data_IF_062283884767
#
_entry.id   IF_062283884767
#
_cell.length_a   1.000
_cell.length_b   1.000
_cell.length_c   1.000
_cell.angle_alpha   90.00
_cell.angle_beta   90.00
_cell.angle_gamma   90.00
#
_symmetry.space_group_name_H-M   'P 1'
#
loop_
_entity.id
_entity.type
_entity.pdbx_description
1 polymer ?
#
# COMPACT_ATOMS: atom_id res chain seq x y z
N UNK A 1 -23.76 19.66 -17.44
CA UNK A 1 -23.43 18.66 -17.13
C UNK A 1 -24.31 18.00 -17.56
N UNK A 2 -23.73 16.61 -18.47
CA UNK A 2 -24.45 15.28 -19.30
C UNK A 2 -24.70 14.35 -18.07
N UNK A 3 -23.60 13.85 -17.10
CA UNK A 3 -23.77 12.99 -16.21
C UNK A 3 -24.15 13.58 -14.82
N UNK A 4 -24.81 12.84 -13.72
CA UNK A 4 -25.01 13.14 -12.38
C UNK A 4 -24.13 13.07 -11.24
N UNK A 5 -23.11 11.91 -11.91
CA UNK A 5 -22.07 11.82 -11.13
C UNK A 5 -20.53 11.62 -12.00
N UNK A 6 -19.51 11.37 -11.86
CA UNK A 6 -18.60 11.50 -12.12
C UNK A 6 -16.95 10.35 -12.30
N UNK A 7 -16.89 10.35 -11.02
CA UNK A 7 -15.72 9.67 -10.42
C UNK A 7 -16.17 8.54 -9.34
N UNK A 8 -15.84 7.68 -9.80
CA UNK A 8 -15.94 6.54 -8.57
C UNK A 8 -14.51 5.67 -8.67
N UNK A 9 -14.08 5.20 -7.37
CA UNK A 9 -12.60 4.88 -7.39
C UNK A 9 -13.35 3.41 -7.40
N UNK A 10 -12.99 2.28 -7.98
CA UNK A 10 -13.32 0.92 -8.13
C UNK A 10 -12.09 -0.09 -8.22
N UNK A 11 -12.43 -1.44 -7.87
CA UNK A 11 -10.81 -2.31 -7.67
C UNK A 11 -10.64 -2.27 -9.29
N UNK A 12 -9.01 -2.56 -9.38
CA UNK A 12 -8.52 -2.55 -10.89
C UNK A 12 -7.62 -3.45 -10.93
N UNK A 13 -7.57 -4.61 -9.92
CA UNK A 13 -7.08 -6.04 -10.19
C UNK A 13 -6.57 -6.42 -11.16
N UNK A 14 -7.84 -6.80 -12.07
CA UNK A 14 -7.50 -7.30 -13.89
C UNK A 14 -6.83 -6.24 -14.56
N UNK A 15 -6.90 -5.02 -14.68
CA UNK A 15 -6.60 -4.03 -15.37
C UNK A 15 -5.15 -3.73 -15.55
N UNK A 16 -4.98 -3.33 -13.69
CA UNK A 16 -3.44 -3.12 -13.08
C UNK A 16 -2.74 -4.18 -13.58
N UNK A 17 -2.81 -5.45 -13.51
CA UNK A 17 -2.55 -6.76 -13.80
C UNK A 17 -1.76 -6.93 -15.44
N UNK A 18 -3.05 -6.26 -15.88
CA UNK A 18 -2.94 -6.20 -17.68
C UNK A 18 -1.22 -5.03 -18.17
N UNK A 19 -1.46 -3.92 -17.54
CA UNK A 19 -0.37 -3.00 -17.56
C UNK A 19 0.56 -2.98 -16.33
N UNK A 20 0.51 -3.86 -15.70
CA UNK A 20 1.54 -3.85 -15.06
C UNK A 20 1.90 -2.70 -13.53
N UNK A 21 0.77 -2.09 -13.67
CA UNK A 21 0.59 -1.21 -12.26
C UNK A 21 0.28 -1.17 -10.80
N UNK A 22 0.50 -0.63 -9.89
CA UNK A 22 -0.15 -1.18 -8.66
C UNK A 22 -2.05 -1.40 -8.61
N UNK A 23 -2.41 -1.64 -7.70
CA UNK A 23 -4.05 -1.85 -7.65
C UNK A 23 -4.08 -0.24 -7.01
N UNK A 24 -5.04 0.76 -7.88
CA UNK A 24 -5.96 1.27 -7.40
C UNK A 24 -5.21 2.76 -6.39
N UNK A 25 -5.62 2.38 -5.49
CA UNK A 25 -5.06 3.57 -4.41
C UNK A 25 -4.80 2.55 -3.18
N UNK A 26 -4.73 1.09 -3.51
CA UNK A 26 -4.33 -0.06 -2.24
C UNK A 26 -2.26 0.29 -2.10
N UNK A 27 -1.78 0.64 -1.08
CA UNK A 27 -0.92 0.13 -0.71
C UNK A 27 0.15 -1.06 -0.99
N UNK A 28 1.37 -1.68 -1.90
CA UNK A 28 2.05 -2.75 -2.33
C UNK A 28 1.75 -3.74 -1.33
N UNK A 29 0.52 -4.55 -1.85
CA UNK A 29 0.65 -5.61 -0.35
C UNK A 29 1.99 -6.99 -0.41
N UNK A 30 2.60 -7.08 -0.81
CA UNK A 30 3.76 -7.54 -1.04
C UNK A 30 5.16 -7.10 -2.47
N UNK A 31 6.39 -6.63 -1.85
CA UNK A 31 7.56 -6.58 -2.99
C UNK A 31 8.03 -7.47 -3.49
N UNK A 32 7.44 -8.85 -2.93
CA UNK A 32 7.85 -10.37 -3.45
C UNK A 32 6.61 -11.11 -3.83
N UNK A 33 6.17 -11.48 -4.54
CA UNK A 33 5.04 -12.64 -4.36
C UNK A 33 5.25 -14.10 -5.37
N UNK A 34 4.80 -15.05 -5.35
CA UNK A 34 4.88 -16.46 -5.95
C UNK A 34 3.22 -15.97 -7.05
N UNK A 35 3.35 -16.29 -8.08
CA UNK A 35 2.88 -16.42 -9.32
C UNK A 35 2.85 -17.71 -10.05
N UNK A 36 2.01 -18.60 -9.77
CA UNK A 36 1.87 -19.94 -10.11
C UNK A 36 0.91 -20.06 -11.34
N UNK A 37 1.63 -20.69 -12.29
CA UNK A 37 0.61 -21.05 -13.73
C UNK A 37 0.88 -22.55 -14.43
N UNK A 38 0.11 -23.10 -15.09
CA UNK A 38 0.26 -24.07 -15.71
C UNK A 38 2.04 -24.49 -16.02
N UNK A 39 2.48 -23.31 -16.65
CA UNK A 39 3.93 -23.45 -16.87
C UNK A 39 5.36 -23.76 -15.59
N UNK A 40 4.54 -23.25 -14.68
CA UNK A 40 5.66 -23.24 -13.32
C UNK A 40 4.86 -21.76 -12.41
N UNK A 41 5.86 -22.32 -11.29
CA UNK A 41 6.14 -20.74 -10.19
C UNK A 41 7.20 -19.46 -10.87
N UNK A 42 6.39 -18.76 -10.85
CA UNK A 42 7.41 -17.27 -11.23
C UNK A 42 7.59 -16.32 -10.22
N UNK A 43 8.74 -16.01 -9.32
CA UNK A 43 8.66 -15.18 -8.41
C UNK A 43 8.72 -13.66 -9.73
N UNK A 44 7.91 -13.16 -8.42
CA UNK A 44 7.30 -11.48 -9.01
C UNK A 44 7.96 -10.61 -8.00
N UNK A 45 8.99 -9.72 -8.58
CA UNK A 45 9.46 -8.43 -7.70
C UNK A 45 8.93 -7.39 -8.23
N UNK A 46 9.28 -6.45 -7.15
CA UNK A 46 8.91 -5.09 -7.18
C UNK A 46 9.73 -4.26 -8.48
N UNK A 47 9.80 -4.38 -9.33
CA UNK A 47 10.49 -3.46 -10.29
C UNK A 47 11.19 -2.26 -9.49
N UNK A 48 10.01 -1.30 -8.63
CA UNK A 48 10.91 -0.06 -8.26
C UNK A 48 11.98 -0.06 -7.65
N UNK A 49 11.43 -1.35 -6.49
CA UNK A 49 12.40 -1.89 -5.46
C UNK A 49 13.94 -2.53 -6.30
N UNK A 50 13.68 -3.77 -6.89
CA UNK A 50 15.09 -3.72 -7.63
C UNK A 50 15.93 -2.68 -8.17
N UNK A 51 15.19 -1.77 -9.06
CA UNK A 51 15.84 -0.53 -9.37
C UNK A 51 16.52 0.03 -8.38
N UNK A 52 15.88 0.46 -7.45
CA UNK A 52 16.64 1.27 -6.30
C UNK A 52 17.57 0.67 -4.95
N UNK A 53 17.74 -0.56 -5.26
CA UNK A 53 18.53 -1.45 -4.64
C UNK A 53 19.92 -1.91 -5.57
N UNK A 54 19.47 -1.97 -6.90
CA UNK A 54 20.92 -1.94 -8.18
C UNK A 54 21.23 -0.43 -8.23
N UNK A 55 20.82 0.56 -7.81
CA UNK A 55 21.58 1.88 -7.69
C UNK A 55 21.96 2.45 -6.35
N UNK A 56 21.49 1.12 -5.27
CA UNK A 56 22.47 1.20 -4.25
C UNK A 56 23.74 0.16 -3.78
N UNK A 57 23.92 -0.43 -5.14
CA UNK A 57 24.63 -1.50 -4.99
C UNK A 57 24.26 -2.76 -4.06
N UNK A 58 23.35 -2.72 -3.83
CA UNK A 58 22.31 -4.00 -2.86
C UNK A 58 21.70 -5.21 -3.53
N UNK A 59 21.94 -5.32 -4.75
CA UNK A 59 21.12 -6.30 -5.66
C UNK A 59 21.93 -7.26 -5.90
N UNK A 60 21.91 -8.55 -5.13
CA UNK A 60 22.67 -9.43 -5.34
C UNK A 60 22.06 -11.00 -5.38
N UNK A 61 22.15 -11.65 -4.69
CA UNK A 61 21.82 -13.03 -4.77
C UNK A 61 21.43 -13.03 -3.43
N UNK A 62 21.87 -12.55 -2.09
CA UNK A 62 21.89 -12.55 -0.91
C UNK A 62 20.46 -12.00 -0.35
N UNK A 63 20.19 -10.45 -1.53
CA UNK A 63 19.37 -9.71 -1.07
C UNK A 63 17.97 -10.85 -1.92
N UNK A 64 17.70 -11.36 -3.21
CA UNK A 64 17.12 -12.11 -3.66
C UNK A 64 16.85 -13.38 -2.36
N UNK A 65 17.77 -14.15 -1.47
CA UNK A 65 17.49 -14.97 -0.54
C UNK A 65 16.37 -14.30 0.66
N UNK A 66 17.05 -13.16 1.18
CA UNK A 66 16.15 -12.50 2.21
C UNK A 66 14.77 -11.86 1.69
N UNK A 67 14.99 -11.34 0.43
CA UNK A 67 13.95 -11.38 0.17
C UNK A 67 12.19 -12.00 0.14
N UNK A 68 13.27 -13.55 -0.29
CA UNK A 68 12.41 -14.51 -0.42
C UNK A 68 12.22 -14.96 1.12
N UNK A 69 12.66 -14.75 2.28
CA UNK A 69 12.77 -15.24 3.84
C UNK A 69 11.78 -14.38 4.05
N UNK A 70 11.79 -13.12 3.42
CA UNK A 70 11.22 -12.44 4.21
C UNK A 70 9.78 -11.82 3.61
N UNK A 71 9.39 -12.56 2.95
CA UNK A 71 7.87 -12.53 2.31
C UNK A 71 7.78 -10.95 1.23
N UNK A 72 8.82 -10.50 1.04
CA UNK A 72 9.06 -9.32 0.38
C UNK A 72 9.05 -8.48 1.54
N UNK A 73 8.98 -8.02 2.71
CA UNK A 73 9.21 -7.18 3.38
C UNK A 73 10.73 -6.90 3.64
N UNK A 74 10.97 -5.70 3.55
CA UNK A 74 12.50 -4.70 4.14
C UNK A 74 12.48 -4.68 5.71
N UNK A 75 12.32 -4.82 6.28
CA UNK A 75 11.74 -4.18 7.68
C UNK A 75 12.94 -4.77 8.72
N UNK A 76 13.38 -6.49 8.16
CA UNK A 76 14.57 -7.35 9.04
C UNK A 76 15.11 -7.14 8.08
N UNK A 77 15.63 -6.33 7.04
CA UNK A 77 16.90 -6.88 6.32
C UNK A 77 17.56 -5.65 6.76
N UNK A 78 18.55 -5.51 7.26
CA UNK A 78 19.74 -4.63 8.36
C UNK A 78 20.05 -3.97 7.09
N UNK A 79 20.94 -4.30 6.00
CA UNK A 79 21.53 -3.37 4.96
C UNK A 79 20.82 -2.82 4.04
N UNK A 80 19.44 -2.89 4.65
CA UNK A 80 18.68 -1.58 3.60
C UNK A 80 18.25 -0.77 4.17
N UNK A 81 18.46 0.84 4.03
CA UNK A 81 18.70 2.01 4.34
C UNK A 81 17.03 1.92 5.03
N UNK A 82 16.82 3.08 6.14
CA UNK A 82 15.44 3.09 6.94
C UNK A 82 14.55 3.75 5.71
N UNK A 83 15.51 4.73 5.19
CA UNK A 83 14.56 5.55 3.65
C UNK A 83 13.72 4.61 3.14
N UNK A 84 14.40 3.44 2.47
CA UNK A 84 14.19 2.80 1.47
C UNK A 84 13.03 1.59 2.14
N UNK A 85 13.24 1.21 3.31
CA UNK A 85 12.38 0.49 4.42
C UNK A 85 10.88 0.96 3.98
N UNK A 86 10.73 2.33 4.69
CA UNK A 86 9.72 3.29 4.68
C UNK A 86 9.03 3.19 3.29
N UNK A 87 9.80 3.64 2.35
CA UNK A 87 9.04 3.86 0.92
C UNK A 87 8.57 2.54 0.46
N UNK A 88 9.02 1.50 0.73
CA UNK A 88 8.89 0.36 0.23
C UNK A 88 7.88 -0.42 1.60
N UNK A 89 7.43 -0.14 2.75
CA UNK A 89 6.56 -0.37 3.50
C UNK A 89 5.36 -1.10 2.96
N UNK A 90 5.01 -2.31 2.89
CA UNK A 90 4.21 -3.30 2.45
C UNK A 90 2.24 -2.98 3.36
N UNK A 91 1.64 -3.31 2.88
CA UNK A 91 -0.12 -3.11 2.72
C UNK A 91 -0.07 -3.48 4.64
N UNK A 92 1.04 -4.13 4.97
CA UNK A 92 0.82 -4.46 6.65
C UNK A 92 1.81 -4.12 7.65
N UNK A 93 2.46 -2.76 6.96
CA UNK A 93 3.44 -2.19 7.55
C UNK A 93 3.15 -0.48 7.46
N UNK A 94 1.77 -0.14 6.60
CA UNK A 94 1.30 1.08 6.56
C UNK A 94 0.57 1.05 7.98
N UNK A 95 0.41 1.85 8.43
CA UNK A 95 -0.75 1.77 9.67
C UNK A 95 -2.30 2.61 9.03
N UNK A 96 -2.75 1.52 9.87
CA UNK A 96 -4.48 1.78 8.65
C UNK A 96 -5.02 3.31 8.69
N UNK A 97 -4.51 4.04 9.37
CA UNK A 97 -4.79 5.66 10.17
C UNK A 97 -4.44 6.17 8.68
N UNK A 98 -3.34 6.04 7.99
CA UNK A 98 -2.73 6.69 7.08
C UNK A 98 -3.45 6.74 5.86
N UNK A 99 -4.12 5.11 5.44
CA UNK A 99 -5.05 4.75 4.38
C UNK A 99 -6.54 5.47 4.71
N UNK A 100 -6.71 5.70 5.83
CA UNK A 100 -8.35 6.26 5.94
C UNK A 100 -8.17 7.89 6.02
N UNK A 101 -7.19 8.38 6.16
CA UNK A 101 -6.95 10.05 6.24
C UNK A 101 -6.64 10.46 4.64
N UNK A 102 -5.64 9.04 3.98
CA UNK A 102 -6.06 9.41 2.47
C UNK A 102 -6.77 9.27 2.06
N UNK A 103 -7.94 8.58 2.17
CA UNK A 103 -9.00 8.34 1.70
C UNK A 103 -10.20 9.30 1.56
N UNK A 104 -10.21 10.31 3.33
CA UNK A 104 -10.99 11.11 3.41
C UNK A 104 -10.46 12.38 2.69
N UNK A 105 -8.87 12.76 2.42
CA UNK A 105 -8.39 13.99 1.62
C UNK A 105 -9.12 13.84 0.60
N UNK A 106 -9.22 13.06 -0.43
CA UNK A 106 -9.38 12.39 -1.63
C UNK A 106 -11.02 12.20 -2.08
N UNK A 107 -11.74 11.94 -1.69
CA UNK A 107 -12.76 11.60 -1.04
C UNK A 107 -14.07 13.36 -1.54
N UNK A 108 -12.86 14.36 -0.84
CA UNK A 108 -13.64 16.05 -1.59
C UNK A 108 -13.84 16.35 -2.54
N UNK A 109 -13.24 15.21 -3.68
CA UNK A 109 -13.52 15.30 -5.46
C UNK A 109 -13.90 14.32 -5.80
N UNK A 110 -14.60 13.41 -5.25
CA UNK A 110 -15.16 12.41 -5.10
C UNK A 110 -16.78 12.65 -5.51
N UNK A 111 -17.34 12.40 -6.49
CA UNK A 111 -18.47 12.28 -6.08
C UNK A 111 -19.48 11.54 -5.73
N UNK A 112 -18.93 10.28 -5.95
CA UNK A 112 -19.57 8.83 -5.48
C UNK A 112 -18.62 8.14 -4.27
N UNK A 113 -17.42 7.04 -4.48
CA UNK A 113 -17.18 6.77 -3.55
C UNK A 113 -16.13 6.15 -3.91
N UNK A 114 -15.00 5.35 -3.10
CA UNK A 114 -14.02 4.18 -3.24
C UNK A 114 -13.76 3.13 -2.48
N UNK A 115 -13.83 2.37 -3.02
CA UNK A 115 -13.19 0.61 -2.82
C UNK A 115 -12.30 0.81 -1.91
N UNK A 116 -11.67 1.35 -0.26
CA UNK A 116 -11.02 0.95 0.35
C UNK A 116 -10.67 0.14 1.15
N UNK A 117 -9.87 -0.99 0.96
CA UNK A 117 -9.51 -2.08 1.76
C UNK A 117 -8.48 -1.31 2.48
N UNK A 118 -8.81 -2.28 4.11
CA UNK A 118 -7.90 -1.76 5.59
C UNK A 118 -7.05 -3.06 5.75
N UNK A 119 -5.64 -2.85 5.78
CA UNK A 119 -5.03 -3.75 6.25
C UNK A 119 -4.60 -3.57 7.30
N UNK A 120 -4.52 -4.40 8.31
CA UNK A 120 -4.11 -4.41 9.71
C UNK A 120 -3.11 -5.52 10.52
N UNK A 121 -1.77 -5.71 10.70
CA UNK A 121 -1.21 -6.15 11.45
C UNK A 121 -1.47 -6.53 12.69
N UNK A 122 -1.84 -8.13 13.61
CA UNK A 122 -2.27 -7.86 15.26
C UNK A 122 -3.36 -7.19 15.25
N UNK A 123 -4.60 -7.46 14.43
CA UNK A 123 -6.34 -7.31 14.86
C UNK A 123 -6.49 -7.14 15.91
N UNK A 124 -7.05 -6.00 16.69
CA UNK A 124 -7.79 -6.04 17.84
C UNK A 124 -8.98 -5.49 18.08
N UNK A 125 -10.34 -6.11 18.48
CA UNK A 125 -11.44 -5.28 18.81
C UNK A 125 -11.26 -3.35 18.95
N UNK A 126 -10.39 -3.46 19.95
CA UNK A 126 -9.42 -1.80 19.85
C UNK A 126 -9.75 -1.20 18.94
N UNK A 127 -8.60 -1.67 18.01
CA UNK A 127 -7.74 -1.29 16.94
C UNK A 127 -8.99 -1.07 15.91
N UNK A 128 -9.42 -1.95 15.95
CA UNK A 128 -10.53 -2.23 14.80
C UNK A 128 -11.70 -0.85 15.04
N UNK A 129 -12.13 -0.37 16.37
CA UNK A 129 -12.76 0.78 16.74
C UNK A 129 -12.78 1.64 16.48
N UNK A 130 -11.61 1.78 16.71
CA UNK A 130 -10.37 2.99 16.62
C UNK A 130 -10.24 3.47 14.95
N UNK A 131 -10.40 2.55 14.48
CA UNK A 131 -9.99 2.51 13.01
C UNK A 131 -11.36 2.93 12.12
N UNK A 132 -12.20 2.14 12.44
CA UNK A 132 -13.57 2.87 11.85
C UNK A 132 -14.51 3.74 12.09
N UNK A 133 -14.21 3.50 13.77
CA UNK A 133 -14.73 5.17 14.16
C UNK A 133 -13.54 6.47 13.49
N UNK A 134 -12.32 6.38 13.26
CA UNK A 134 -11.30 7.65 12.19
C UNK A 134 -12.50 7.41 10.91
N UNK A 135 -12.64 6.30 10.42
CA UNK A 135 -13.21 6.43 9.15
C UNK A 135 -14.67 7.18 9.09
N UNK A 136 -15.18 7.02 10.09
CA UNK A 136 -16.68 8.03 9.91
C UNK A 136 -16.40 9.33 10.53
N UNK A 137 -15.78 9.48 11.44
CA UNK A 137 -15.29 11.03 11.61
C UNK A 137 -15.12 11.89 10.49
N UNK A 138 -15.70 13.49 10.72
CA UNK A 138 -15.22 14.29 9.53
C UNK A 138 -13.49 14.33 9.83
N UNK A 139 -12.96 15.07 8.66
CA UNK A 139 -11.64 14.78 8.83
C UNK A 139 -10.97 16.11 9.86
N UNK A 140 -10.17 15.56 10.70
CA UNK A 140 -9.45 16.82 11.62
C UNK A 140 -8.97 18.23 11.11
N UNK A 141 -9.23 19.23 10.67
CA UNK A 141 -9.15 20.54 10.37
C UNK A 141 -8.23 20.58 10.77
N UNK A 142 -6.28 20.61 10.29
CA UNK A 142 -5.56 21.04 10.36
C UNK A 142 -5.54 22.23 11.13
N UNK A 143 -6.12 23.13 10.39
CA UNK A 143 -6.12 24.33 10.60
C UNK A 143 -7.09 24.62 12.30
N UNK A 144 -7.54 23.86 12.60
CA UNK A 144 -8.00 24.44 13.96
C UNK A 144 -7.48 23.99 15.42
N UNK A 145 -6.30 23.01 15.28
CA UNK A 145 -5.72 22.81 15.67
C UNK A 145 -4.69 23.30 16.21
N UNK A 146 -4.43 24.34 15.29
CA UNK A 146 -3.24 25.47 15.46
C UNK A 146 -3.90 26.84 15.82
N UNK A 147 -5.11 27.21 16.32
CA UNK A 147 -5.98 28.24 17.08
C UNK A 147 -6.79 27.87 18.81
N UNK A 148 -5.76 27.12 19.52
CA UNK A 148 -5.62 27.20 20.37
C UNK A 148 -4.44 27.05 21.39
#
# INVERSE_FOLDING_TARGET
MRNSNCVAIAPTATISNIIGVSACIEPTFQNLYVKSNLSGEFTVVNDYLVRDLKKLGLWDEVMVADLKYFDGSLSRIDRVPSELRELYATAFEVEPSWLVECASRRQKWIDQAQSLNIYMSGASGKKLDDTYKLAWLPPKNPRAAAAN
#
